data_IF_004392958749
#
_entry.id   IF_004392958749
#
_cell.length_a   1.000
_cell.length_b   1.000
_cell.length_c   1.000
_cell.angle_alpha   90.00
_cell.angle_beta   90.00
_cell.angle_gamma   90.00
#
_symmetry.space_group_name_H-M   'P 1'
#
loop_
_entity.id
_entity.type
_entity.pdbx_description
1 polymer ?
#
# COMPACT_ATOMS: atom_id res chain seq x y z
N UNK A 1 -16.37 -10.26 48.02
CA UNK A 1 -17.58 -9.34 46.62
C UNK A 1 -17.38 -10.81 46.37
N UNK A 2 -19.61 -10.53 45.86
CA UNK A 2 -20.03 -11.62 45.63
C UNK A 2 -20.23 -11.21 43.94
N UNK A 3 -19.57 -12.91 43.31
CA UNK A 3 -19.53 -13.19 42.10
C UNK A 3 -21.25 -13.05 41.35
N UNK A 4 -21.61 -12.04 40.92
CA UNK A 4 -23.09 -11.78 40.11
C UNK A 4 -23.25 -12.71 38.96
N UNK A 5 -24.40 -13.10 39.60
CA UNK A 5 -25.31 -14.35 38.71
C UNK A 5 -25.91 -14.13 37.54
N UNK A 6 -25.98 -14.48 36.61
CA UNK A 6 -27.35 -14.60 35.72
C UNK A 6 -28.60 -15.01 36.32
N UNK A 7 -29.60 -14.66 36.59
CA UNK A 7 -30.75 -14.72 36.61
C UNK A 7 -31.50 -15.67 35.79
N UNK A 8 -31.61 -14.84 34.70
CA UNK A 8 -32.09 -15.49 33.76
C UNK A 8 -31.89 -14.97 32.15
N UNK A 9 -32.27 -15.28 31.31
CA UNK A 9 -31.52 -15.03 29.73
C UNK A 9 -33.15 -15.15 28.73
N UNK A 10 -33.32 -13.79 27.97
CA UNK A 10 -34.56 -13.73 27.78
C UNK A 10 -34.12 -14.05 26.25
N UNK A 11 -34.28 -14.51 25.03
CA UNK A 11 -34.28 -14.58 23.54
C UNK A 11 -35.13 -13.62 23.05
N UNK A 12 -34.83 -13.33 22.20
CA UNK A 12 -35.72 -12.94 21.17
C UNK A 12 -35.26 -12.80 19.56
N UNK A 13 -35.93 -13.03 18.44
CA UNK A 13 -35.52 -12.84 17.39
C UNK A 13 -34.09 -12.12 17.38
N UNK A 14 -34.49 -11.07 17.41
CA UNK A 14 -32.92 -9.52 17.18
C UNK A 14 -33.02 -9.25 18.87
N UNK A 15 -32.72 -9.69 20.01
CA UNK A 15 -32.58 -9.02 21.23
C UNK A 15 -32.27 -10.65 22.00
N UNK A 16 -30.68 -10.65 23.09
CA UNK A 16 -30.79 -10.95 24.72
C UNK A 16 -30.50 -10.39 24.99
N UNK A 17 -31.43 -10.26 26.29
CA UNK A 17 -31.94 -9.96 27.39
C UNK A 17 -31.31 -10.58 28.81
N UNK A 18 -30.48 -10.10 28.92
CA UNK A 18 -29.68 -11.06 30.31
C UNK A 18 -30.09 -10.36 31.94
N UNK A 19 -30.56 -10.97 32.70
CA UNK A 19 -31.30 -10.32 34.19
C UNK A 19 -29.74 -10.96 35.04
N UNK A 20 -29.18 -10.20 35.81
CA UNK A 20 -28.27 -10.55 36.47
C UNK A 20 -28.84 -9.91 37.86
N UNK A 21 -27.64 -10.48 39.46
CA UNK A 21 -27.83 -10.35 40.31
C UNK A 21 -27.48 -9.00 40.75
N UNK A 22 -27.36 -8.29 39.75
CA UNK A 22 -26.55 -7.01 39.83
C UNK A 22 -26.79 -5.86 39.91
N UNK A 23 -27.48 -5.33 41.43
CA UNK A 23 -28.01 -3.78 41.48
C UNK A 23 -27.00 -2.74 41.08
N UNK A 24 -27.27 -1.92 40.16
CA UNK A 24 -26.40 -0.24 39.73
C UNK A 24 -26.31 -0.04 38.50
N UNK A 25 -25.95 0.81 38.10
CA UNK A 25 -25.14 1.18 37.10
C UNK A 25 -24.64 0.03 36.19
N UNK A 26 -24.56 -0.47 34.92
CA UNK A 26 -24.00 -1.36 34.23
C UNK A 26 -22.80 -1.15 34.01
N UNK A 27 -21.99 0.06 34.06
CA UNK A 27 -20.78 0.41 33.68
C UNK A 27 -19.36 -0.65 33.92
N UNK A 28 -19.84 -1.58 34.82
CA UNK A 28 -18.84 -2.21 35.12
C UNK A 28 -19.34 -3.80 34.59
N UNK A 29 -20.26 -4.23 33.85
CA UNK A 29 -20.13 -5.33 33.39
C UNK A 29 -19.70 -5.76 31.90
N UNK A 30 -18.72 -6.22 32.28
CA UNK A 30 -17.99 -7.31 30.72
C UNK A 30 -18.52 -8.84 30.26
N UNK A 31 -19.53 -8.62 29.41
CA UNK A 31 -20.05 -9.79 29.35
C UNK A 31 -19.36 -10.14 27.23
N UNK A 32 -18.45 -11.51 27.95
CA UNK A 32 -18.33 -12.26 26.99
C UNK A 32 -18.60 -13.28 26.50
N UNK A 33 -19.15 -13.13 24.64
CA UNK A 33 -20.18 -14.46 24.58
C UNK A 33 -19.15 -15.20 23.71
N UNK A 34 -19.28 -16.68 24.17
CA UNK A 34 -18.68 -17.53 23.12
C UNK A 34 -19.16 -17.79 22.01
N UNK A 35 -19.55 -17.91 21.15
CA UNK A 35 -20.13 -19.13 20.55
C UNK A 35 -19.91 -20.08 20.03
N UNK A 36 -20.17 -21.41 20.46
CA UNK A 36 -19.74 -22.58 20.01
C UNK A 36 -20.63 -22.52 18.55
N UNK A 37 -19.87 -22.81 17.48
CA UNK A 37 -20.77 -23.35 16.51
C UNK A 37 -21.38 -24.84 16.61
N UNK A 38 -23.22 -24.42 16.87
CA UNK A 38 -23.88 -25.57 16.38
C UNK A 38 -23.73 -26.17 15.94
N UNK A 39 -24.00 -27.85 15.22
CA UNK A 39 -24.04 -28.62 14.27
C UNK A 39 -25.22 -28.91 13.74
N UNK A 40 -26.06 -27.48 13.68
CA UNK A 40 -27.39 -27.70 13.41
C UNK A 40 -27.43 -27.33 11.74
N UNK A 41 -28.09 -28.41 11.08
CA UNK A 41 -27.98 -28.66 9.86
C UNK A 41 -29.00 -27.59 8.96
N UNK A 42 -29.69 -27.01 9.75
CA UNK A 42 -31.26 -26.52 8.90
C UNK A 42 -31.97 -24.96 9.50
N UNK A 43 -30.95 -24.44 9.68
CA UNK A 43 -31.04 -22.78 9.08
C UNK A 43 -30.25 -22.08 8.76
N UNK A 44 -30.56 -21.86 7.37
CA UNK A 44 -29.89 -20.82 6.36
C UNK A 44 -29.89 -19.45 6.40
N UNK A 45 -30.02 -18.98 7.69
CA UNK A 45 -29.48 -17.51 8.25
C UNK A 45 -27.83 -18.05 8.64
N UNK A 46 -27.16 -17.96 7.75
CA UNK A 46 -25.91 -17.93 8.12
C UNK A 46 -25.28 -17.20 8.35
N UNK A 47 -24.87 -16.07 9.52
CA UNK A 47 -24.51 -14.43 9.85
C UNK A 47 -22.87 -14.84 8.65
N UNK A 48 -23.23 -14.51 7.62
CA UNK A 48 -21.90 -14.28 6.55
C UNK A 48 -20.98 -13.51 7.00
N UNK A 49 -19.80 -14.79 8.08
CA UNK A 49 -18.43 -13.65 7.85
C UNK A 49 -18.14 -12.60 6.86
N UNK A 50 -17.76 -11.59 6.74
CA UNK A 50 -16.89 -10.45 5.58
C UNK A 50 -15.86 -11.66 5.42
N UNK A 51 -15.69 -11.85 4.40
CA UNK A 51 -14.53 -12.40 3.86
C UNK A 51 -13.77 -11.11 2.77
N UNK A 52 -12.73 -10.64 2.85
CA UNK A 52 -12.04 -9.81 2.69
C UNK A 52 -10.31 -9.73 3.15
N UNK A 53 -9.45 -9.09 1.89
CA UNK A 53 -8.48 -9.21 2.21
C UNK A 53 -7.93 -8.14 1.94
N UNK A 54 -6.35 -7.05 2.35
CA UNK A 54 -5.87 -5.78 2.67
C UNK A 54 -4.36 -6.41 2.21
N UNK A 55 -3.75 -5.78 1.19
CA UNK A 55 -2.58 -6.44 0.94
C UNK A 55 -1.59 -5.09 0.50
N UNK A 56 -0.45 -4.96 0.85
CA UNK A 56 0.72 -3.65 0.21
C UNK A 56 1.18 -4.23 -1.19
N UNK A 57 1.09 -3.34 -2.26
CA UNK A 57 2.12 -3.57 -3.55
C UNK A 57 2.63 -2.77 -4.11
N UNK A 58 3.34 -2.89 -4.89
CA UNK A 58 4.40 -1.83 -5.91
C UNK A 58 3.86 -1.94 -7.55
N UNK A 59 2.77 -2.87 -7.58
CA UNK A 59 2.00 -3.05 -9.13
C UNK A 59 1.02 -1.98 -9.49
N UNK A 60 1.14 -1.27 -10.74
CA UNK A 60 -0.03 -0.28 -11.03
C UNK A 60 -1.39 -0.97 -11.36
N UNK A 61 -1.84 -0.40 -11.90
CA UNK A 61 -3.55 -0.57 -12.44
C UNK A 61 -3.13 -1.61 -13.66
N UNK A 62 -1.66 -1.33 -14.60
CA UNK A 62 -1.78 -2.31 -15.30
C UNK A 62 -1.07 -4.10 -15.21
N UNK A 63 -0.59 -4.12 -13.58
CA UNK A 63 0.43 -5.05 -13.09
C UNK A 63 1.79 -4.45 -13.48
N UNK A 64 2.37 -3.54 -14.02
CA UNK A 64 3.34 -3.26 -14.03
C UNK A 64 4.08 -3.01 -12.85
N UNK A 65 5.43 -3.56 -12.96
CA UNK A 65 6.01 -3.12 -11.48
C UNK A 65 6.24 -1.59 -12.07
N UNK A 66 5.43 -0.88 -10.19
CA UNK A 66 5.67 0.21 -10.17
C UNK A 66 7.65 0.30 -9.24
N UNK A 67 8.22 0.97 -9.50
CA UNK A 67 9.30 1.05 -8.81
C UNK A 67 9.40 2.22 -7.48
N UNK A 68 8.31 3.32 -7.85
CA UNK A 68 8.24 4.63 -6.46
C UNK A 68 6.97 4.29 -6.00
N UNK A 69 5.92 3.63 -6.82
CA UNK A 69 4.46 3.95 -5.71
C UNK A 69 4.15 2.49 -4.87
N UNK A 70 4.05 2.46 -3.99
CA UNK A 70 3.55 1.63 -2.68
C UNK A 70 2.04 1.98 -3.11
N UNK A 71 1.38 0.70 -2.98
CA UNK A 71 -0.42 0.31 -3.15
C UNK A 71 -0.68 0.02 -1.99
N UNK A 72 -1.76 0.68 -1.87
CA UNK A 72 -2.84 -0.64 -0.85
C UNK A 72 -4.28 -0.95 -1.39
N UNK A 73 -4.27 -2.29 -1.44
CA UNK A 73 -5.60 -2.74 -2.25
C UNK A 73 -6.34 -3.96 -1.22
N UNK A 74 -7.71 -3.30 -1.34
CA UNK A 74 -8.34 -3.90 -0.15
C UNK A 74 -9.60 -4.80 -1.04
N UNK A 75 -10.25 -5.95 -1.03
CA UNK A 75 -10.83 -6.92 -1.97
C UNK A 75 -11.63 -7.48 -1.09
N UNK A 76 -13.39 -7.94 -1.31
CA UNK A 76 -14.25 -9.02 -0.99
C UNK A 76 -13.62 -9.73 -1.61
N UNK A 77 -13.47 -11.20 -0.54
CA UNK A 77 -13.62 -12.55 -1.02
C UNK A 77 -14.79 -13.05 -1.26
N UNK A 78 -15.79 -12.71 -0.39
CA UNK A 78 -17.05 -12.92 -0.52
C UNK A 78 -17.98 -12.73 -1.70
N UNK A 79 -18.38 -13.35 -2.61
CA UNK A 79 -19.18 -13.40 -3.66
C UNK A 79 -20.31 -12.81 -3.54
N UNK A 80 -21.15 -13.36 -2.12
CA UNK A 80 -22.07 -12.88 -1.75
C UNK A 80 -22.20 -11.58 -1.02
N UNK A 81 -22.66 -10.43 -0.58
CA UNK A 81 -22.42 -9.29 0.82
C UNK A 81 -23.72 -8.75 1.01
N UNK A 82 -23.76 -8.05 2.01
CA UNK A 82 -25.13 -7.69 2.37
C UNK A 82 -25.26 -6.33 1.63
N UNK A 83 -26.51 -6.13 1.40
CA UNK A 83 -26.47 -4.87 0.78
C UNK A 83 -26.62 -4.05 1.27
N UNK A 84 -25.79 -2.47 0.76
CA UNK A 84 -25.63 -1.39 1.16
C UNK A 84 -24.74 -1.73 2.84
N UNK A 85 -23.72 -2.56 2.77
CA UNK A 85 -22.38 -2.96 3.89
C UNK A 85 -21.38 -2.31 3.02
N UNK A 86 -19.92 -1.84 4.16
CA UNK A 86 -19.05 -1.18 3.54
C UNK A 86 -18.11 -1.62 4.53
N UNK A 87 -16.89 -1.58 3.95
CA UNK A 87 -15.38 -1.46 4.88
C UNK A 87 -15.11 -0.46 5.16
N UNK A 88 -15.24 0.32 6.20
CA UNK A 88 -14.51 1.46 6.42
C UNK A 88 -12.88 1.24 6.37
N UNK A 89 -12.13 0.99 6.31
CA UNK A 89 -10.83 0.71 6.30
C UNK A 89 -10.05 2.44 6.88
N UNK A 90 -9.38 2.25 8.12
CA UNK A 90 -8.21 3.38 8.51
C UNK A 90 -6.64 2.97 8.17
N UNK A 91 -6.26 3.11 6.79
CA UNK A 91 -5.08 2.94 6.53
C UNK A 91 -3.69 4.24 6.95
N UNK A 92 -3.01 4.13 7.75
CA UNK A 92 -1.73 5.00 8.38
C UNK A 92 -0.66 4.35 8.11
N UNK A 93 0.32 5.10 7.96
CA UNK A 93 2.13 5.03 7.45
C UNK A 93 2.61 5.41 8.67
N UNK A 94 3.48 4.69 9.21
CA UNK A 94 4.16 5.31 10.32
C UNK A 94 5.85 5.64 9.73
N UNK A 95 5.89 6.82 9.94
CA UNK A 95 7.53 7.59 9.86
C UNK A 95 7.95 8.23 11.24
N UNK A 96 9.35 7.96 10.95
CA UNK A 96 9.89 8.23 11.98
C UNK A 96 9.41 8.92 13.44
N UNK A 97 9.47 10.69 12.60
CA UNK A 97 8.91 11.41 13.55
C UNK A 97 7.10 11.78 13.47
N UNK A 98 6.61 11.12 12.11
CA UNK A 98 5.04 12.04 11.95
C UNK A 98 4.33 10.73 11.34
N UNK A 99 3.01 10.70 10.81
CA UNK A 99 2.16 9.64 10.97
C UNK A 99 1.49 10.68 9.37
N UNK A 100 0.67 9.75 8.68
CA UNK A 100 -0.10 10.36 7.61
C UNK A 100 -1.26 8.89 7.77
N UNK A 101 -2.17 9.33 7.48
CA UNK A 101 -3.52 8.66 7.53
C UNK A 101 -4.45 9.06 6.57
N UNK A 102 -5.21 7.57 6.67
CA UNK A 102 -6.53 8.08 5.18
C UNK A 102 -7.30 7.43 5.47
N UNK A 103 -8.87 7.40 5.56
CA UNK A 103 -10.00 6.45 5.27
C UNK A 103 -10.36 6.18 4.42
N UNK A 104 -10.29 5.17 3.60
CA UNK A 104 -10.89 4.46 2.55
C UNK A 104 -12.25 3.86 2.49
N UNK A 105 -13.20 3.91 2.17
CA UNK A 105 -14.85 3.29 2.09
C UNK A 105 -14.35 2.28 0.81
N UNK A 106 -14.42 0.88 1.28
CA UNK A 106 -15.11 -0.29 0.07
C UNK A 106 -16.48 -0.93 0.56
N UNK A 107 -17.28 -0.19 -0.66
CA UNK A 107 -18.86 -0.69 -0.72
C UNK A 107 -19.23 -1.79 -1.34
N UNK A 108 -20.34 -2.34 -0.57
CA UNK A 108 -20.69 -3.74 -1.18
C UNK A 108 -20.56 -4.06 -2.82
N UNK A 109 -20.80 -3.05 -3.20
CA UNK A 109 -21.37 -2.92 -4.79
C UNK A 109 -19.30 -3.11 -5.68
N UNK A 110 -18.73 -2.97 -4.93
CA UNK A 110 -17.51 -2.79 -5.34
C UNK A 110 -16.24 -3.93 -5.75
N UNK A 111 -15.68 -4.72 -6.23
CA UNK A 111 -14.89 -5.43 -6.23
C UNK A 111 -13.93 -5.52 -5.11
N UNK A 112 -12.92 -4.24 -5.08
CA UNK A 112 -11.85 -4.02 -4.52
C UNK A 112 -12.01 -2.48 -4.95
N UNK A 113 -11.05 -2.22 -3.88
CA UNK A 113 -10.44 -0.30 -3.81
C UNK A 113 -8.73 -0.16 -3.83
N UNK A 114 -8.06 0.50 -4.65
CA UNK A 114 -6.33 0.87 -4.66
C UNK A 114 -6.70 2.22 -4.19
N UNK A 115 -5.53 2.29 -3.23
CA UNK A 115 -4.94 3.78 -3.31
C UNK A 115 -3.51 3.28 -3.18
N UNK A 116 -2.84 5.17 -3.78
CA UNK A 116 -1.23 4.87 -4.05
C UNK A 116 -1.19 5.71 -2.50
N UNK A 117 0.00 5.40 -1.72
CA UNK A 117 1.00 5.96 -0.80
C UNK A 117 2.04 6.81 -1.26
N UNK A 118 2.31 7.95 -1.51
CA UNK A 118 2.85 8.58 -2.09
C UNK A 118 4.00 9.00 -0.80
N UNK A 119 5.05 8.52 -1.30
CA UNK A 119 6.38 8.59 0.00
C UNK A 119 7.75 9.30 -0.83
N UNK A 120 8.26 9.90 0.32
CA UNK A 120 9.66 10.09 0.02
C UNK A 120 10.69 9.11 -0.16
N UNK A 121 11.29 8.51 -1.47
CA UNK A 121 12.27 7.40 -1.17
C UNK A 121 14.43 8.07 -1.23
N UNK A 122 15.02 7.41 -0.73
CA UNK A 122 16.16 7.49 -0.77
C UNK A 122 16.86 6.32 -2.22
N UNK A 123 17.35 6.83 -2.90
CA UNK A 123 18.49 5.67 -4.09
C UNK A 123 19.42 5.83 -4.12
N UNK A 124 20.27 4.33 -3.86
CA UNK A 124 21.94 4.47 -4.01
C UNK A 124 21.62 3.29 -4.97
N UNK A 125 22.97 4.11 -5.72
CA UNK A 125 23.05 3.61 -7.31
C UNK A 125 24.18 3.12 -7.03
N UNK A 126 24.47 1.78 -7.37
CA UNK A 126 25.60 0.41 -7.88
C UNK A 126 25.69 0.46 -9.38
N UNK A 127 27.29 0.54 -9.36
CA UNK A 127 27.81 0.37 -10.96
C UNK A 127 27.74 -1.28 -10.41
N UNK A 128 27.14 -1.96 -11.44
CA UNK A 128 27.44 -3.56 -12.02
C UNK A 128 28.67 -3.81 -12.94
N UNK A 129 29.53 -3.69 -12.19
CA UNK A 129 31.00 -4.15 -12.70
C UNK A 129 30.72 -4.60 -13.48
N UNK A 130 31.14 -4.62 -15.31
CA UNK A 130 31.63 -5.38 -16.01
C UNK A 130 30.96 -5.82 -17.38
N UNK A 131 29.22 -5.44 -16.48
CA UNK A 131 28.12 -5.77 -17.73
C UNK A 131 27.08 -4.20 -18.02
N UNK A 132 27.84 -3.36 -18.09
CA UNK A 132 27.47 -2.21 -18.41
C UNK A 132 25.73 -1.51 -17.95
N UNK A 133 25.70 -2.48 -16.34
CA UNK A 133 24.37 -2.21 -15.75
C UNK A 133 24.53 -1.19 -14.76
N UNK A 134 23.63 -0.86 -14.69
CA UNK A 134 23.16 0.24 -13.26
C UNK A 134 22.00 -0.45 -11.82
N UNK A 135 22.29 -0.19 -11.15
CA UNK A 135 21.32 -1.09 -10.03
C UNK A 135 20.75 0.24 -9.26
N UNK A 136 20.06 0.71 -9.35
CA UNK A 136 19.31 1.69 -8.09
C UNK A 136 18.54 1.02 -6.73
N UNK A 137 18.97 0.80 -6.17
CA UNK A 137 18.37 0.66 -4.90
C UNK A 137 17.41 1.28 -4.11
N UNK A 138 16.09 1.32 -4.42
CA UNK A 138 15.34 2.77 -4.08
C UNK A 138 14.81 2.05 -2.47
N UNK A 139 14.66 2.79 -1.56
CA UNK A 139 14.21 2.56 -0.38
C UNK A 139 13.55 3.92 0.37
N UNK A 140 12.67 3.73 1.18
CA UNK A 140 11.81 4.68 1.95
C UNK A 140 12.52 5.40 2.65
N UNK A 141 12.37 6.44 2.47
CA UNK A 141 13.12 7.61 3.38
C UNK A 141 13.03 7.68 5.18
N UNK A 142 11.87 7.52 5.42
CA UNK A 142 11.40 7.95 6.43
C UNK A 142 10.37 7.10 7.33
N UNK A 143 9.29 6.27 6.41
CA UNK A 143 8.35 5.43 6.70
C UNK A 143 8.92 3.90 6.37
N UNK A 144 8.64 3.46 7.54
CA UNK A 144 9.11 1.94 7.49
C UNK A 144 7.59 0.53 7.82
N UNK A 145 6.50 1.47 8.04
CA UNK A 145 5.37 0.36 8.09
C UNK A 145 3.97 1.05 7.79
N UNK A 146 3.40 0.53 7.32
CA UNK A 146 1.74 0.74 6.42
C UNK A 146 0.38 -0.24 7.74
N UNK A 147 0.02 0.75 8.24
CA UNK A 147 -0.61 -0.59 9.45
C UNK A 147 -2.42 0.17 8.64
N UNK A 148 -3.08 -0.78 9.11
CA UNK A 148 -4.47 -0.37 8.55
C UNK A 148 -5.52 -1.33 9.38
N UNK A 149 -6.64 -0.78 10.38
CA UNK A 149 -8.05 -1.52 11.01
C UNK A 149 -8.72 -1.41 10.27
N UNK A 150 -9.79 -2.03 9.98
CA UNK A 150 -11.03 -1.70 9.40
C UNK A 150 -12.57 -2.04 10.44
N UNK A 151 -13.13 -1.47 9.82
CA UNK A 151 -14.85 -1.60 10.37
C UNK A 151 -15.50 -1.82 9.55
N UNK A 152 -15.89 -3.19 9.32
CA UNK A 152 -16.67 -3.33 8.63
C UNK A 152 -18.50 -2.76 9.41
N UNK A 153 -19.46 -2.04 8.23
CA UNK A 153 -20.74 -1.37 8.70
C UNK A 153 -21.33 -2.00 8.02
N UNK A 154 -22.69 -2.43 8.33
CA UNK A 154 -24.34 -2.75 7.65
C UNK A 154 -25.43 -2.24 8.32
N UNK A 155 -25.88 -2.01 7.19
CA UNK A 155 -27.37 -1.62 7.69
C UNK A 155 -28.40 -2.84 7.36
N UNK A 156 -29.38 -3.52 8.49
CA UNK A 156 -30.24 -4.58 8.15
C UNK A 156 -31.18 -3.94 8.54
N UNK A 157 -32.39 -4.08 8.24
CA UNK A 157 -34.04 -3.76 8.65
C UNK A 157 -33.94 -2.62 9.23
N UNK A 158 -33.29 -1.51 9.46
CA UNK A 158 -33.25 0.15 9.20
C UNK A 158 -32.45 0.72 10.85
N UNK A 159 -31.55 -0.78 11.29
CA UNK A 159 -30.36 -0.79 11.72
C UNK A 159 -28.97 -0.49 11.48
N UNK A 160 -28.40 -0.26 11.84
CA UNK A 160 -26.66 -0.18 11.86
C UNK A 160 -25.70 -0.82 13.44
N UNK A 161 -25.36 -1.74 12.06
CA UNK A 161 -24.30 -2.94 12.91
C UNK A 161 -22.96 -2.71 12.26
N UNK A 162 -21.95 -2.69 13.36
CA UNK A 162 -20.72 -2.41 12.84
C UNK A 162 -20.06 -3.72 13.74
N UNK A 163 -18.66 -3.71 12.72
CA UNK A 163 -17.77 -5.02 13.84
C UNK A 163 -16.43 -4.04 13.24
N UNK A 164 -15.57 -4.27 14.31
CA UNK A 164 -14.07 -4.16 14.15
C UNK A 164 -13.30 -5.04 14.05
N UNK A 165 -12.34 -4.88 13.25
CA UNK A 165 -11.51 -6.14 13.36
C UNK A 165 -9.87 -5.51 14.03
N UNK A 166 -8.50 -6.39 14.05
CA UNK A 166 -7.42 -5.93 14.79
C UNK A 166 -6.72 -5.33 13.50
N UNK A 167 -5.82 -4.42 14.20
CA UNK A 167 -5.04 -3.72 13.60
C UNK A 167 -4.27 -4.89 13.14
N UNK A 168 -3.64 -4.43 11.58
CA UNK A 168 -2.88 -5.28 10.79
C UNK A 168 -1.74 -4.81 10.27
N UNK A 169 -0.22 -4.98 10.11
CA UNK A 169 0.69 -4.07 9.66
C UNK A 169 1.58 -4.90 8.65
N UNK A 170 1.96 -3.74 7.40
CA UNK A 170 3.03 -4.62 7.04
C UNK A 170 4.48 -3.43 6.84
N UNK A 171 5.95 -4.27 6.57
CA UNK A 171 6.88 -3.30 6.54
C UNK A 171 6.75 -3.11 4.84
N UNK A 172 7.36 -1.49 4.92
CA UNK A 172 7.32 -0.95 3.54
C UNK A 172 8.92 -1.66 3.18
N UNK A 173 9.27 -2.87 1.90
CA UNK A 173 10.50 -2.98 1.75
C UNK A 173 11.30 -2.30 0.57
N UNK A 174 11.76 -1.92 0.30
CA UNK A 174 13.18 -1.24 -0.68
C UNK A 174 12.99 -2.06 -1.63
N UNK A 175 13.05 -2.16 -3.24
CA UNK A 175 12.95 -2.38 -4.29
C UNK A 175 14.08 -2.40 -5.28
N UNK A 176 14.02 -2.84 -6.03
CA UNK A 176 15.48 -2.81 -6.78
C UNK A 176 15.10 -2.26 -8.63
N UNK A 177 15.68 -1.25 -8.89
CA UNK A 177 15.74 -1.08 -10.63
C UNK A 177 17.10 -1.32 -11.46
N UNK A 178 16.57 -1.98 -12.77
CA UNK A 178 18.18 -2.18 -12.87
C UNK A 178 18.18 -1.86 -14.58
N UNK A 179 19.28 -1.02 -15.27
CA UNK A 179 19.04 0.00 -16.44
C UNK A 179 20.36 -0.14 -16.91
N UNK A 180 20.57 -0.67 -18.40
CA UNK A 180 21.80 -0.39 -18.76
C UNK A 180 22.55 1.14 -18.94
N UNK A 181 23.58 0.99 -18.49
CA UNK A 181 24.46 2.41 -19.29
C UNK A 181 24.83 2.13 -20.72
N UNK A 182 24.10 3.66 -21.36
CA UNK A 182 24.30 3.55 -22.94
C UNK A 182 25.98 3.87 -23.20
N UNK A 183 26.51 2.92 -24.44
CA UNK A 183 27.71 3.00 -24.24
C UNK A 183 27.74 4.17 -25.52
N UNK A 184 29.00 5.10 -25.14
CA UNK A 184 29.74 6.19 -25.99
C UNK A 184 30.30 5.33 -27.29
N UNK A 185 29.72 6.25 -28.46
CA UNK A 185 30.04 5.71 -29.95
C UNK A 185 30.78 7.06 -30.49
N UNK A 186 30.44 8.20 -30.73
CA UNK A 186 31.04 9.11 -31.24
C UNK A 186 30.60 10.68 -30.77
N UNK A 187 31.19 11.53 -31.06
CA UNK A 187 30.60 12.86 -30.56
C UNK A 187 30.96 13.78 -31.86
N UNK A 188 29.85 14.87 -32.05
CA UNK A 188 30.04 16.12 -32.61
C UNK A 188 29.60 17.09 -32.15
N UNK A 189 30.69 18.02 -32.95
CA UNK A 189 30.32 20.09 -32.16
C UNK A 189 29.59 20.29 -33.10
N UNK A 190 28.45 21.00 -33.18
CA UNK A 190 27.43 21.52 -34.37
C UNK A 190 27.18 23.14 -33.45
N UNK A 191 27.55 24.06 -33.95
CA UNK A 191 27.17 25.58 -33.46
C UNK A 191 27.39 25.53 -32.10
N UNK A 192 28.35 25.15 -31.78
CA UNK A 192 28.74 25.24 -30.07
C UNK A 192 28.30 24.17 -29.18
N UNK A 193 27.19 23.25 -29.93
CA UNK A 193 26.55 22.09 -28.93
C UNK A 193 27.63 20.85 -28.82
N UNK A 194 27.72 20.10 -28.16
CA UNK A 194 28.35 18.63 -28.09
C UNK A 194 27.02 17.64 -27.96
N UNK A 195 27.11 17.38 -29.48
CA UNK A 195 26.11 15.88 -29.52
C UNK A 195 27.01 14.90 -29.45
N UNK A 196 26.25 13.79 -28.36
CA UNK A 196 27.13 12.66 -28.10
C UNK A 196 25.61 11.28 -28.31
N UNK A 197 26.73 10.44 -29.32
CA UNK A 197 25.75 9.67 -30.20
C UNK A 197 26.17 8.14 -29.13
N UNK A 198 24.96 7.22 -28.44
CA UNK A 198 25.02 6.71 -27.76
C UNK A 198 24.10 5.58 -28.37
N UNK A 199 24.83 4.30 -28.17
CA UNK A 199 23.86 3.06 -27.72
C UNK A 199 23.70 1.74 -26.62
N UNK A 200 22.97 1.64 -27.12
CA UNK A 200 21.66 0.50 -25.99
C UNK A 200 22.28 -0.24 -25.58
N UNK A 201 22.58 -1.15 -25.27
CA UNK A 201 23.51 -2.33 -24.62
C UNK A 201 22.49 -3.43 -25.18
N UNK A 202 21.08 -3.33 -25.33
CA UNK A 202 20.08 -4.27 -25.66
C UNK A 202 20.11 -4.86 -26.86
N UNK A 203 20.21 -6.51 -27.20
CA UNK A 203 20.04 -6.86 -28.62
C UNK A 203 18.46 -6.74 -28.72
N UNK A 204 17.83 -5.92 -28.27
CA UNK A 204 15.61 -6.23 -28.38
C UNK A 204 15.62 -4.83 -28.57
N UNK A 205 16.44 -3.52 -28.66
CA UNK A 205 15.50 -2.34 -28.60
C UNK A 205 16.70 -1.69 -29.41
N UNK A 206 16.37 -1.38 -30.55
CA UNK A 206 17.15 -0.70 -31.75
C UNK A 206 16.70 1.23 -31.55
N UNK A 207 16.82 1.47 -30.74
CA UNK A 207 16.94 2.98 -29.91
C UNK A 207 17.97 3.62 -30.14
N UNK A 208 18.34 3.54 -30.64
CA UNK A 208 19.87 4.94 -31.36
C UNK A 208 18.86 6.55 -30.88
N UNK A 209 18.96 6.41 -30.18
CA UNK A 209 19.11 7.79 -29.59
C UNK A 209 19.78 8.79 -29.03
N UNK A 210 19.90 10.22 -29.39
CA UNK A 210 21.01 11.56 -29.55
C UNK A 210 20.70 11.64 -28.47
N UNK A 211 21.50 11.76 -27.38
CA UNK A 211 21.77 12.51 -25.73
C UNK A 211 21.73 14.09 -26.51
N UNK A 212 21.45 15.19 -26.25
CA UNK A 212 21.95 16.55 -26.40
C UNK A 212 22.52 16.97 -24.88
N UNK A 213 23.93 17.17 -24.75
CA UNK A 213 24.57 17.68 -23.71
C UNK A 213 24.64 19.29 -23.76
N UNK A 214 24.24 20.33 -23.40
CA UNK A 214 24.46 21.74 -23.20
C UNK A 214 25.86 21.73 -22.10
N UNK A 215 26.75 21.94 -22.56
CA UNK A 215 27.95 22.25 -21.76
C UNK A 215 27.25 24.07 -21.44
N UNK A 216 27.34 24.46 -20.26
CA UNK A 216 27.49 26.17 -20.20
C UNK A 216 28.93 25.80 -19.76
N UNK A 217 29.68 26.94 -20.13
CA UNK A 217 30.42 27.33 -19.92
C UNK A 217 31.00 28.01 -18.56
N UNK A 218 31.28 27.54 -17.68
CA UNK A 218 31.34 28.24 -15.85
C UNK A 218 32.57 29.20 -15.77
N UNK A 219 33.63 29.88 -17.22
CA UNK A 219 34.12 30.32 -16.94
C UNK A 219 34.33 31.72 -17.55
N UNK A 220 32.99 32.53 -17.31
CA UNK A 220 33.40 34.02 -17.43
C UNK A 220 34.34 34.36 -16.78
N UNK A 221 35.82 34.33 -17.17
CA UNK A 221 36.98 34.84 -16.73
C UNK A 221 37.97 34.01 -16.81
N UNK A 222 38.38 33.32 -18.46
CA UNK A 222 39.76 32.75 -18.94
C UNK A 222 39.75 32.87 -20.19
N UNK A 223 40.41 33.61 -20.78
CA UNK A 223 40.86 33.33 -22.65
C UNK A 223 42.07 32.48 -22.44
N UNK A 224 41.50 31.22 -22.50
CA UNK A 224 42.47 30.04 -23.10
C UNK A 224 41.55 28.61 -23.71
N UNK A 225 41.57 28.46 -24.67
CA UNK A 225 41.28 26.56 -25.06
C UNK A 225 41.83 25.84 -24.34
N UNK A 226 41.25 24.94 -24.03
CA UNK A 226 41.39 23.62 -23.48
C UNK A 226 41.66 22.60 -23.90
N UNK A 227 42.66 22.47 -24.66
CA UNK A 227 43.28 21.44 -25.80
C UNK A 227 44.25 20.89 -25.16
N UNK A 228 43.96 19.91 -24.43
CA UNK A 228 44.97 18.85 -24.41
C UNK A 228 44.54 17.17 -25.13
N UNK A 229 45.59 17.22 -25.98
CA UNK A 229 45.32 15.70 -26.92
C UNK A 229 46.01 14.61 -25.96
N UNK A 230 45.20 13.57 -25.52
CA UNK A 230 45.66 12.33 -25.02
C UNK A 230 46.33 11.56 -26.19
N UNK A 231 47.82 11.01 -26.31
CA UNK A 231 48.64 9.85 -27.24
C UNK A 231 47.74 8.55 -26.63
#
# INVERSE_FOLDING_TARGET
>A
MGIDRIINIETAPTQLIIYTTKEGPSDQLTIKIETNPRNDQNSTNEFVDPKFEIYVHRNDESGSKNTEGVFVTAKWLSEKRIEGSSLLIHVFVKCEHTSADEIVVLKDSATGITIEIAMDHRLEIEDLDGNHQIKANIMPLKCREICWDVTYLMNVLGRNFSRSFNQTCDQIKGTTATTFVRQLQSYEMIDHQLFVNTKVHSESESDEEKVKLIAKNLISTSSEPLIQEYR
#
